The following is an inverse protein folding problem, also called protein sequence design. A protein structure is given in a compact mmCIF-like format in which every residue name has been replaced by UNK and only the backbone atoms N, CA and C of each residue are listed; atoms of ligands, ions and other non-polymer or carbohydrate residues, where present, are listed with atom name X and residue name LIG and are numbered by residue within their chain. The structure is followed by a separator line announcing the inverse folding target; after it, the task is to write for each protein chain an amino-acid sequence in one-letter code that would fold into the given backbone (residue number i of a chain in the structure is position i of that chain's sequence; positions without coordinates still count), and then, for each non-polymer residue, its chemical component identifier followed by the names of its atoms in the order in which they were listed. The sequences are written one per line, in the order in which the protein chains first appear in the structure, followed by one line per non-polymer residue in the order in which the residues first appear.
data_IF_819046702460
#
_entry.id   IF_819046702460
#
_cell.length_a   1.000
_cell.length_b   1.000
_cell.length_c   1.000
_cell.angle_alpha   90.00
_cell.angle_beta   90.00
_cell.angle_gamma   90.00
#
_symmetry.space_group_name_H-M   'P 1'
#
loop_
_entity.id
_entity.type
_entity.pdbx_description
1 polymer ?
#
# COMPACT_ATOMS: atom_id res chain seq x y z
N UNK A 1 -46.36 9.38 16.71
CA UNK A 1 -46.41 8.01 16.90
C UNK A 1 -45.99 7.09 15.50
N UNK A 2 -45.62 6.15 15.34
CA UNK A 2 -44.73 5.26 16.03
C UNK A 2 -43.71 4.43 14.58
N UNK A 3 -42.84 4.68 15.30
CA UNK A 3 -41.62 4.20 14.17
C UNK A 3 -41.66 2.66 13.85
N UNK A 4 -41.21 2.19 12.53
CA UNK A 4 -40.95 1.10 12.41
C UNK A 4 -39.31 1.15 11.33
N UNK A 5 -38.25 0.75 12.35
CA UNK A 5 -37.09 0.35 11.76
C UNK A 5 -37.03 -1.40 11.59
N UNK A 6 -36.16 -1.22 10.57
CA UNK A 6 -36.34 -2.85 10.23
C UNK A 6 -34.92 -3.03 9.46
N UNK A 7 -34.21 -3.83 10.33
CA UNK A 7 -32.36 -4.06 10.02
C UNK A 7 -32.92 -5.47 9.15
N UNK A 8 -32.11 -5.78 8.12
CA UNK A 8 -31.98 -7.21 7.28
C UNK A 8 -30.45 -7.57 7.38
N UNK A 9 -30.39 -8.59 8.77
CA UNK A 9 -28.97 -9.55 9.17
C UNK A 9 -29.20 -10.41 8.19
N UNK A 10 -28.72 -10.48 7.07
CA UNK A 10 -27.83 -11.58 6.25
C UNK A 10 -26.83 -12.47 6.94
N UNK A 11 -27.50 -13.39 8.07
CA UNK A 11 -26.17 -13.75 8.53
C UNK A 11 -26.69 -15.40 7.63
N UNK A 12 -25.71 -15.70 6.86
CA UNK A 12 -25.13 -16.99 6.51
C UNK A 12 -24.42 -17.78 6.98
N UNK A 13 -25.15 -18.70 7.67
CA UNK A 13 -24.53 -19.51 8.45
C UNK A 13 -23.02 -20.52 7.97
N UNK A 14 -22.20 -20.61 8.61
CA UNK A 14 -21.30 -21.86 9.08
C UNK A 14 -20.43 -22.55 7.87
N UNK A 15 -19.38 -22.54 8.79
CA UNK A 15 -18.20 -23.73 8.73
C UNK A 15 -18.32 -24.65 7.37
N UNK A 16 -16.58 -24.52 7.04
CA UNK A 16 -15.92 -26.11 6.90
C UNK A 16 -14.82 -25.41 6.71
N UNK A 17 -13.79 -26.24 8.10
CA UNK A 17 -12.80 -26.35 8.13
C UNK A 17 -12.00 -27.44 7.08
N UNK A 18 -9.92 -27.12 6.67
CA UNK A 18 -9.32 -27.97 6.09
C UNK A 18 -9.43 -28.27 4.76
N UNK A 19 -8.92 -28.31 3.55
CA UNK A 19 -8.54 -29.16 2.31
C UNK A 19 -7.06 -28.40 2.74
N UNK A 20 -6.12 -29.07 3.10
CA UNK A 20 -4.81 -28.92 2.31
C UNK A 20 -4.88 -30.41 1.58
N UNK A 21 -4.85 -29.75 0.13
CA UNK A 21 -5.42 -30.29 -0.98
C UNK A 21 -3.53 -29.99 -1.57
N UNK A 22 -2.52 -31.02 -1.67
CA UNK A 22 -1.19 -30.78 -2.10
C UNK A 22 -1.89 -31.19 -3.86
N UNK A 23 -1.99 -30.50 -4.24
CA UNK A 23 -1.66 -30.82 -5.67
C UNK A 23 -0.69 -30.00 -5.95
N UNK A 24 0.42 -31.07 -6.28
CA UNK A 24 1.34 -30.98 -7.24
C UNK A 24 0.84 -30.65 -8.79
N UNK A 25 0.84 -29.72 -9.18
CA UNK A 25 0.49 -29.44 -10.74
C UNK A 25 2.22 -29.25 -10.83
N UNK A 26 2.40 -30.30 -11.64
CA UNK A 26 3.69 -30.38 -12.60
C UNK A 26 3.46 -29.42 -13.83
N UNK A 27 3.59 -27.86 -13.42
CA UNK A 27 3.78 -27.44 -14.43
C UNK A 27 5.19 -26.43 -14.47
N UNK A 28 6.13 -26.64 -15.31
CA UNK A 28 7.33 -26.61 -15.64
C UNK A 28 7.74 -24.77 -15.59
N UNK A 29 8.64 -24.45 -15.17
CA UNK A 29 9.20 -22.71 -15.31
C UNK A 29 8.36 -22.11 -14.41
N UNK A 30 8.79 -22.45 -12.96
CA UNK A 30 8.86 -20.89 -11.80
C UNK A 30 9.65 -20.44 -11.60
N UNK A 31 10.08 -19.88 -12.91
CA UNK A 31 10.60 -18.44 -13.10
C UNK A 31 9.99 -17.34 -12.63
N UNK A 32 9.74 -16.65 -11.10
CA UNK A 32 9.43 -15.45 -10.80
C UNK A 32 8.07 -15.58 -10.43
N UNK A 33 8.00 -16.43 -9.39
CA UNK A 33 6.87 -15.92 -8.16
C UNK A 33 7.20 -14.58 -7.43
N UNK A 34 6.86 -13.61 -7.96
CA UNK A 34 6.62 -12.51 -7.76
C UNK A 34 4.94 -12.33 -6.80
N UNK A 35 6.27 -12.65 -5.19
CA UNK A 35 4.82 -12.39 -3.63
C UNK A 35 4.16 -11.40 -4.50
N UNK A 36 3.06 -11.85 -4.41
CA UNK A 36 1.43 -10.85 -4.39
C UNK A 36 0.77 -10.79 -2.89
N UNK A 37 1.95 -10.53 -2.54
CA UNK A 37 0.98 -10.73 -0.94
C UNK A 37 0.82 -8.66 -1.25
N UNK A 38 -0.69 -8.75 -0.67
CA UNK A 38 -1.52 -7.67 -0.28
C UNK A 38 -1.00 -7.06 0.35
N UNK A 39 -0.31 -5.48 -0.11
CA UNK A 39 0.23 -4.93 1.65
C UNK A 39 -0.64 -4.54 2.36
N UNK A 40 -0.33 -4.50 3.69
CA UNK A 40 -1.38 -4.49 4.72
C UNK A 40 -1.24 -3.02 4.46
N UNK A 41 -2.28 -2.22 5.51
CA UNK A 41 -3.14 -0.62 5.62
C UNK A 41 -1.81 -0.01 6.06
N UNK A 42 -0.99 -0.84 7.14
CA UNK A 42 0.81 0.10 7.54
C UNK A 42 1.17 -0.06 6.39
N UNK A 43 1.69 -0.89 5.89
CA UNK A 43 2.50 -1.28 4.25
C UNK A 43 2.35 -0.01 3.44
N UNK A 44 0.93 0.04 3.01
CA UNK A 44 0.61 1.38 2.57
C UNK A 44 0.56 2.72 2.88
N UNK A 45 0.32 2.83 3.92
CA UNK A 45 0.71 4.37 4.91
C UNK A 45 2.19 4.43 4.65
N UNK A 46 2.94 3.73 4.90
CA UNK A 46 4.54 4.00 4.80
C UNK A 46 5.01 4.19 2.71
N UNK A 47 4.10 3.58 2.30
CA UNK A 47 4.27 3.71 0.88
C UNK A 47 4.20 5.48 0.43
N UNK A 48 3.17 5.48 0.65
CA UNK A 48 2.28 6.79 0.55
C UNK A 48 3.17 8.22 1.01
N UNK A 49 3.67 8.41 2.63
CA UNK A 49 4.24 8.84 2.84
C UNK A 49 5.67 8.85 2.33
N UNK A 50 6.15 7.85 1.77
CA UNK A 50 7.76 7.87 1.07
C UNK A 50 7.49 8.38 -0.06
N UNK A 51 6.27 8.58 -1.16
CA UNK A 51 6.12 8.93 -2.32
C UNK A 51 5.49 10.42 -2.27
N UNK A 52 4.92 10.85 -0.99
CA UNK A 52 4.74 12.09 -1.01
C UNK A 52 5.83 12.73 -0.68
N UNK A 53 7.16 12.32 0.02
CA UNK A 53 8.58 12.74 0.01
C UNK A 53 8.95 13.06 -1.04
N UNK A 54 8.85 12.14 -1.78
CA UNK A 54 9.30 11.87 -3.35
C UNK A 54 9.01 12.99 -4.09
N UNK A 55 7.97 13.20 -4.20
CA UNK A 55 7.01 14.69 -4.57
C UNK A 55 7.74 15.41 -4.25
N UNK A 56 8.25 16.07 -2.93
CA UNK A 56 8.36 17.56 -2.59
C UNK A 56 9.26 17.96 -3.01
N UNK A 57 10.46 16.43 -3.17
CA UNK A 57 11.81 16.41 -3.41
C UNK A 57 11.84 16.83 -4.82
N UNK A 58 11.09 16.23 -6.17
CA UNK A 58 10.89 16.82 -6.88
C UNK A 58 10.84 18.14 -7.42
N UNK A 59 9.64 18.60 -6.73
CA UNK A 59 9.40 19.82 -6.88
C UNK A 59 10.26 21.07 -6.66
N UNK A 60 11.18 20.74 -5.22
CA UNK A 60 12.20 21.51 -4.77
C UNK A 60 12.97 21.56 -5.90
N UNK A 61 13.04 20.19 -6.74
CA UNK A 61 14.50 20.56 -7.46
C UNK A 61 13.99 21.01 -8.99
N UNK A 62 12.57 20.82 -9.47
CA UNK A 62 12.20 21.80 -10.31
C UNK A 62 12.19 23.17 -10.03
N UNK A 63 12.27 23.93 -9.15
CA UNK A 63 12.13 25.18 -8.46
C UNK A 63 14.04 25.32 -8.58
N UNK A 64 14.64 24.83 -8.56
CA UNK A 64 16.21 25.24 -8.21
C UNK A 64 16.64 25.38 -9.98
N UNK A 65 17.66 25.91 -10.48
CA UNK A 65 18.21 26.42 -11.39
C UNK A 65 19.40 25.44 -11.41
N UNK A 66 20.52 25.00 -10.23
CA UNK A 66 21.48 24.60 -10.20
C UNK A 66 21.58 23.66 -9.10
N UNK A 67 21.96 22.52 -9.13
CA UNK A 67 22.21 21.23 -8.44
C UNK A 67 22.88 21.60 -6.98
N UNK A 68 23.74 23.31 -6.89
CA UNK A 68 23.96 24.18 -5.77
C UNK A 68 22.96 24.07 -4.78
N UNK A 69 21.71 25.35 -5.54
CA UNK A 69 20.52 25.34 -4.87
C UNK A 69 19.60 24.59 -3.99
N UNK A 70 19.60 23.90 -5.13
CA UNK A 70 19.00 22.25 -4.67
C UNK A 70 19.32 21.60 -3.16
N UNK A 71 20.60 21.43 -3.36
CA UNK A 71 21.35 20.69 -1.92
C UNK A 71 21.40 22.11 -0.72
N UNK A 72 21.50 23.17 -1.05
CA UNK A 72 21.14 24.22 -0.27
C UNK A 72 19.69 24.34 0.66
N UNK A 73 18.80 24.59 -0.10
CA UNK A 73 17.38 24.45 0.08
C UNK A 73 17.30 23.00 0.90
N UNK A 74 17.92 22.22 0.64
CA UNK A 74 17.60 20.28 1.18
C UNK A 74 18.00 20.66 2.62
N UNK A 75 19.02 20.96 2.82
CA UNK A 75 20.13 21.43 4.03
C UNK A 75 19.05 22.43 5.18
N UNK A 76 18.34 23.57 4.41
CA UNK A 76 17.28 24.29 4.85
C UNK A 76 16.45 23.45 5.96
N UNK A 77 15.79 22.27 4.79
CA UNK A 77 14.28 21.74 4.98
C UNK A 77 14.54 20.71 6.17
N UNK A 78 16.04 20.25 6.17
CA UNK A 78 16.39 19.25 7.15
C UNK A 78 16.81 19.37 8.46
N UNK A 79 17.85 20.42 8.80
CA UNK A 79 17.94 21.25 9.62
C UNK A 79 16.93 21.73 10.28
N UNK A 80 16.24 21.47 10.24
CA UNK A 80 14.68 22.32 11.32
C UNK A 80 14.23 21.30 12.60
#
# INVERSE_FOLDING_TARGET
MTAQKSAAIMCGKRTATATAAQRTADHGDQKGEVNMTTPNTGELLVQQAQEAERLRLLILADECKTIEEFREKLRERLNK
#
